data_IF_835610968303
#
_entry.id   IF_835610968303
#
_cell.length_a   1.000
_cell.length_b   1.000
_cell.length_c   1.000
_cell.angle_alpha   90.00
_cell.angle_beta   90.00
_cell.angle_gamma   90.00
#
_symmetry.space_group_name_H-M   'P 1'
#
loop_
_entity.id
_entity.type
_entity.pdbx_description
1 polymer ?
#
# COMPACT_ATOMS: atom_id res chain seq x y z
N UNK A 1 -33.73 -12.65 29.20
CA UNK A 1 -34.39 -12.94 28.63
C UNK A 1 -34.18 -12.06 26.81
N UNK A 2 -33.72 -12.63 26.59
CA UNK A 2 -33.77 -12.93 25.44
C UNK A 2 -34.07 -12.24 24.20
N UNK A 3 -33.14 -11.75 22.79
CA UNK A 3 -32.16 -12.33 22.24
C UNK A 3 -32.02 -11.20 20.97
N UNK A 4 -31.30 -11.14 20.15
CA UNK A 4 -31.15 -11.24 18.93
C UNK A 4 -29.60 -10.98 18.47
N UNK A 5 -29.06 -11.85 17.95
CA UNK A 5 -28.37 -12.17 17.02
C UNK A 5 -26.83 -11.30 16.60
N UNK A 6 -26.34 -12.08 16.80
CA UNK A 6 -24.61 -11.26 16.20
C UNK A 6 -24.06 -12.26 15.68
N UNK A 7 -24.47 -13.44 13.94
CA UNK A 7 -23.58 -14.13 13.31
C UNK A 7 -22.31 -12.96 13.02
N UNK A 8 -21.58 -13.54 13.52
CA UNK A 8 -19.79 -13.30 13.42
C UNK A 8 -19.45 -14.70 13.17
N UNK A 9 -19.65 -15.40 12.04
CA UNK A 9 -19.27 -16.42 11.61
C UNK A 9 -18.48 -16.00 10.62
N UNK A 10 -16.96 -15.33 10.93
CA UNK A 10 -16.06 -15.42 10.36
C UNK A 10 -14.98 -16.94 10.91
N UNK A 11 -14.60 -18.03 9.86
CA UNK A 11 -13.90 -18.99 10.42
C UNK A 11 -12.61 -18.28 10.82
N UNK A 12 -12.20 -18.35 11.90
CA UNK A 12 -11.08 -18.46 12.29
C UNK A 12 -10.19 -19.45 11.73
N UNK A 13 -9.80 -19.37 10.63
CA UNK A 13 -8.74 -20.20 9.45
C UNK A 13 -8.07 -20.18 10.24
N UNK A 14 -7.50 -21.72 11.16
CA UNK A 14 -6.02 -21.97 12.09
C UNK A 14 -4.70 -21.53 11.50
N UNK A 15 -4.33 -20.45 11.82
CA UNK A 15 -3.04 -20.26 11.12
C UNK A 15 -1.83 -21.34 10.95
N UNK A 16 -2.07 -22.39 10.13
CA UNK A 16 -0.71 -23.15 9.35
C UNK A 16 -0.15 -22.01 9.27
N UNK A 17 1.39 -22.31 9.41
CA UNK A 17 2.71 -21.98 8.57
C UNK A 17 2.53 -22.50 7.23
N UNK A 18 1.88 -21.37 6.33
CA UNK A 18 2.21 -21.38 4.73
C UNK A 18 3.31 -21.80 4.00
N UNK A 19 3.33 -22.68 3.16
CA UNK A 19 4.28 -23.53 2.53
C UNK A 19 5.32 -22.23 1.74
N UNK A 20 4.49 -21.08 1.43
CA UNK A 20 5.78 -19.99 0.81
C UNK A 20 5.86 -19.44 1.36
N UNK A 21 6.09 -19.22 2.81
CA UNK A 21 6.82 -18.72 4.01
C UNK A 21 8.26 -19.50 4.64
N UNK A 22 7.97 -20.45 4.59
CA UNK A 22 9.20 -21.63 4.82
C UNK A 22 10.47 -21.27 4.41
N UNK A 23 10.60 -20.89 2.69
CA UNK A 23 12.14 -20.56 2.75
C UNK A 23 12.56 -19.38 3.24
N UNK A 24 11.69 -18.17 3.34
CA UNK A 24 12.28 -16.96 4.07
C UNK A 24 12.61 -17.31 5.36
N UNK A 25 12.10 -17.84 5.92
CA UNK A 25 12.38 -18.38 7.59
C UNK A 25 13.83 -19.23 7.55
N UNK A 26 13.54 -20.30 6.78
CA UNK A 26 14.65 -21.43 6.49
C UNK A 26 15.92 -20.59 5.96
N UNK A 27 15.94 -19.49 5.48
CA UNK A 27 17.06 -18.66 5.53
C UNK A 27 17.37 -17.92 6.19
N UNK A 28 16.67 -17.75 7.03
CA UNK A 28 17.20 -16.72 8.64
C UNK A 28 18.10 -17.62 9.37
N UNK A 29 17.22 -18.91 9.24
CA UNK A 29 17.45 -19.73 10.61
C UNK A 29 19.04 -20.33 9.76
N UNK A 30 19.18 -20.31 8.52
CA UNK A 30 20.33 -20.66 8.03
C UNK A 30 21.85 -19.95 8.42
N UNK A 31 21.27 -18.98 8.36
CA UNK A 31 22.47 -17.68 9.01
C UNK A 31 23.10 -18.12 10.32
N UNK A 32 21.93 -18.85 11.01
CA UNK A 32 23.23 -19.32 12.48
C UNK A 32 24.40 -20.48 12.45
N UNK A 33 24.48 -20.83 10.68
CA UNK A 33 25.49 -22.01 10.23
C UNK A 33 26.56 -20.75 10.56
N UNK A 34 26.71 -19.71 9.98
CA UNK A 34 27.77 -18.94 10.34
C UNK A 34 28.81 -18.94 11.84
N UNK A 35 27.62 -19.57 12.75
CA UNK A 35 28.91 -19.58 14.15
C UNK A 35 29.58 -20.71 14.03
N UNK A 36 29.31 -21.54 13.41
CA UNK A 36 30.00 -22.95 12.94
C UNK A 36 31.22 -22.51 11.95
N UNK A 37 30.72 -22.00 11.20
CA UNK A 37 31.45 -21.57 10.26
C UNK A 37 32.54 -20.37 10.05
N UNK A 38 32.33 -19.35 11.15
CA UNK A 38 33.03 -18.52 11.09
C UNK A 38 33.26 -17.43 9.95
N UNK A 39 33.82 -16.16 9.50
CA UNK A 39 33.66 -15.29 8.99
C UNK A 39 35.48 -15.52 8.29
N UNK A 40 35.18 -15.77 6.48
CA UNK A 40 36.54 -15.42 5.68
C UNK A 40 36.66 -14.13 5.38
N UNK A 41 37.62 -14.04 4.35
CA UNK A 41 37.81 -12.69 3.18
C UNK A 41 37.19 -12.91 2.47
N UNK A 42 37.29 -14.14 1.68
CA UNK A 42 36.19 -14.75 0.95
C UNK A 42 35.15 -15.09 1.09
N UNK A 43 34.57 -15.19 1.64
CA UNK A 43 32.91 -15.45 2.21
C UNK A 43 32.27 -13.91 2.49
N UNK A 44 33.38 -12.88 2.63
CA UNK A 44 33.08 -11.89 2.93
C UNK A 44 32.65 -10.88 1.29
N UNK A 45 33.81 -11.37 0.83
CA UNK A 45 33.93 -10.87 -0.70
C UNK A 45 32.82 -11.19 -1.36
N UNK A 46 32.48 -12.75 -1.51
CA UNK A 46 31.43 -13.20 -2.14
C UNK A 46 30.11 -12.85 -1.02
N UNK A 47 29.87 -12.54 -0.43
CA UNK A 47 28.81 -11.70 0.23
C UNK A 47 28.16 -10.61 -0.41
N UNK A 48 29.54 -9.72 -0.13
CA UNK A 48 29.50 -8.32 -0.86
C UNK A 48 29.07 -8.09 -2.59
N UNK A 49 29.80 -9.06 -3.16
CA UNK A 49 29.57 -9.68 -4.33
C UNK A 49 27.82 -9.72 -4.90
N UNK A 50 27.24 -11.13 -4.30
CA UNK A 50 26.25 -11.75 -4.54
C UNK A 50 25.03 -10.68 -3.74
N UNK A 51 25.77 -9.89 -2.95
CA UNK A 51 24.50 -8.57 -2.16
C UNK A 51 24.58 -7.58 -3.65
N UNK A 52 25.54 -7.15 -3.80
CA UNK A 52 25.54 -6.11 -5.43
C UNK A 52 24.57 -6.62 -6.50
N UNK A 53 25.17 -7.85 -6.94
CA UNK A 53 24.53 -8.05 -8.21
C UNK A 53 22.80 -8.26 -7.82
N UNK A 54 22.35 -8.82 -6.94
CA UNK A 54 21.12 -8.86 -6.35
C UNK A 54 20.06 -7.85 -6.24
N UNK A 55 20.88 -6.83 -5.87
CA UNK A 55 20.38 -5.61 -5.42
C UNK A 55 20.08 -4.71 -6.78
N UNK A 56 21.46 -4.85 -7.63
CA UNK A 56 21.26 -4.45 -8.83
C UNK A 56 20.50 -5.29 -9.89
N UNK A 57 19.92 -6.98 -9.54
CA UNK A 57 19.37 -7.05 -10.33
C UNK A 57 17.98 -6.92 -10.20
N UNK A 58 17.06 -6.50 -8.72
CA UNK A 58 16.02 -6.32 -8.57
C UNK A 58 15.54 -4.75 -8.68
N UNK A 59 16.74 -3.65 -8.70
CA UNK A 59 16.48 -2.20 -8.93
C UNK A 59 16.63 -1.82 -10.48
N UNK A 60 17.62 -2.45 -11.18
CA UNK A 60 17.78 -2.25 -12.39
C UNK A 60 16.43 -3.31 -13.38
N UNK A 61 16.03 -4.53 -12.96
CA UNK A 61 15.42 -5.78 -13.70
C UNK A 61 13.66 -5.71 -13.42
N UNK A 62 14.11 -5.46 -11.83
CA UNK A 62 12.57 -5.48 -11.53
C UNK A 62 11.42 -4.50 -11.65
N UNK A 63 12.56 -3.38 -10.94
CA UNK A 63 11.86 -1.89 -10.58
C UNK A 63 12.04 -1.46 -12.02
N UNK A 64 13.26 -0.62 -12.30
CA UNK A 64 13.47 0.16 -12.93
C UNK A 64 12.84 -0.44 -14.70
N UNK A 65 13.07 -1.69 -14.96
CA UNK A 65 13.01 -2.30 -16.63
C UNK A 65 11.36 -2.62 -16.37
N UNK A 66 10.89 -3.92 -15.68
CA UNK A 66 9.89 -4.75 -15.80
C UNK A 66 8.34 -3.04 -15.21
N UNK A 67 8.91 -3.16 -13.72
CA UNK A 67 7.30 -1.99 -13.13
C UNK A 67 7.50 -0.70 -13.89
N UNK A 68 8.55 -0.18 -14.10
CA UNK A 68 8.14 1.43 -15.30
C UNK A 68 8.76 1.52 -16.09
N UNK A 69 9.40 0.73 -17.24
CA UNK A 69 9.79 1.02 -18.61
C UNK A 69 11.07 2.33 -18.68
N UNK A 70 11.61 2.47 -18.23
CA UNK A 70 12.43 3.46 -17.32
C UNK A 70 13.60 3.48 -18.65
N UNK A 71 14.14 2.15 -19.13
CA UNK A 71 14.52 1.97 -19.97
C UNK A 71 14.55 0.99 -21.10
N UNK A 72 15.09 0.12 -21.96
CA UNK A 72 15.30 -0.53 -23.01
C UNK A 72 16.57 -1.39 -23.00
N UNK A 73 15.90 -2.61 -23.25
CA UNK A 73 17.35 -3.61 -23.31
C UNK A 73 16.66 -4.77 -24.57
N UNK A 74 18.26 -5.32 -24.91
CA UNK A 74 17.54 -6.57 -25.64
C UNK A 74 17.06 -7.57 -25.12
N UNK A 75 16.53 -8.84 -25.46
CA UNK A 75 16.07 -10.14 -24.80
C UNK A 75 17.03 -10.49 -24.37
N UNK A 76 18.34 -10.93 -24.15
CA UNK A 76 19.29 -11.66 -23.95
C UNK A 76 19.81 -10.39 -22.66
N UNK A 77 19.98 -9.58 -22.75
CA UNK A 77 20.57 -8.33 -21.72
C UNK A 77 19.32 -8.20 -20.63
N UNK A 78 17.51 -8.27 -20.98
CA UNK A 78 16.61 -8.07 -20.39
C UNK A 78 16.61 -9.49 -19.38
N UNK A 79 17.03 -10.80 -19.96
CA UNK A 79 17.19 -11.93 -19.41
C UNK A 79 17.91 -11.88 -17.95
N UNK A 80 19.39 -11.58 -18.86
CA UNK A 80 20.22 -11.68 -17.44
C UNK A 80 20.11 -10.86 -16.15
N UNK A 81 19.85 -9.66 -16.35
CA UNK A 81 19.40 -8.47 -15.34
C UNK A 81 18.06 -9.01 -14.83
N UNK A 82 17.33 -9.71 -14.95
CA UNK A 82 16.19 -9.91 -14.36
C UNK A 82 16.28 -11.29 -13.44
N UNK A 83 16.89 -12.26 -14.34
CA UNK A 83 17.60 -13.58 -13.88
C UNK A 83 18.06 -13.07 -12.47
N UNK A 84 19.32 -12.44 -12.47
CA UNK A 84 20.01 -11.46 -11.67
C UNK A 84 18.81 -10.97 -10.13
N UNK A 85 17.86 -10.59 -10.38
CA UNK A 85 17.18 -10.34 -9.51
C UNK A 85 16.48 -11.44 -8.97
N UNK A 86 16.23 -12.61 -10.15
CA UNK A 86 15.27 -13.36 -9.47
C UNK A 86 16.16 -14.44 -8.53
N UNK A 87 17.37 -14.17 -8.47
CA UNK A 87 18.40 -14.97 -7.02
C UNK A 87 18.04 -14.85 -5.73
N UNK A 88 17.50 -13.40 -5.96
CA UNK A 88 17.42 -12.92 -4.37
C UNK A 88 15.71 -13.47 -4.06
N UNK A 89 15.47 -15.06 -4.88
CA UNK A 89 14.43 -14.98 -4.05
C UNK A 89 12.95 -14.62 -3.44
N UNK A 90 13.17 -13.19 -3.87
CA UNK A 90 12.11 -12.22 -3.68
C UNK A 90 10.58 -12.75 -4.70
N UNK A 91 10.32 -13.69 -5.13
CA UNK A 91 9.19 -14.42 -6.29
C UNK A 91 9.07 -13.94 -7.35
N UNK A 92 8.51 -14.29 -8.26
CA UNK A 92 8.63 -14.52 -9.39
C UNK A 92 7.87 -12.81 -9.89
N UNK A 93 9.47 -12.79 -11.07
CA UNK A 93 9.50 -10.92 -11.03
C UNK A 93 8.63 -10.62 -12.21
N UNK A 94 7.20 -10.93 -12.77
CA UNK A 94 6.20 -10.88 -13.08
C UNK A 94 5.36 -10.32 -12.38
N UNK A 95 5.33 -11.23 -11.26
CA UNK A 95 4.55 -10.86 -9.90
C UNK A 95 5.10 -10.09 -9.52
N UNK A 96 6.10 -9.65 -9.24
CA UNK A 96 6.88 -8.32 -8.32
C UNK A 96 6.74 -7.15 -8.96
N UNK A 97 7.02 -7.08 -10.24
CA UNK A 97 6.33 -5.63 -11.14
C UNK A 97 4.70 -5.20 -11.09
N UNK A 98 3.97 -6.13 -10.81
CA UNK A 98 2.85 -5.99 -11.51
C UNK A 98 2.07 -5.88 -9.73
N UNK A 99 3.08 -6.32 -8.59
CA UNK A 99 2.52 -6.00 -7.64
C UNK A 99 2.91 -4.44 -7.08
N UNK A 100 3.87 -4.13 -7.72
CA UNK A 100 5.33 -2.85 -7.70
C UNK A 100 3.88 -1.73 -8.33
N UNK A 101 3.58 -2.15 -9.63
CA UNK A 101 2.53 -1.07 -10.22
C UNK A 101 1.54 -0.76 -9.37
N UNK A 102 0.84 -1.37 -8.60
CA UNK A 102 -0.40 -1.75 -7.54
C UNK A 102 0.12 -0.78 -6.35
N UNK A 103 1.51 -0.79 -6.16
CA UNK A 103 1.54 0.07 -4.86
C UNK A 103 1.66 1.10 -5.78
N UNK A 104 2.53 1.83 -7.02
CA UNK A 104 2.50 2.91 -6.97
C UNK A 104 0.97 3.70 -7.67
N UNK A 105 0.32 2.87 -7.84
CA UNK A 105 -1.96 3.27 -8.30
C UNK A 105 -2.10 3.54 -6.68
N UNK A 106 -2.02 2.62 -5.64
CA UNK A 106 -2.65 2.49 -4.36
C UNK A 106 -1.68 2.91 -3.51
N UNK A 107 -0.69 3.66 -3.27
CA UNK A 107 0.40 3.67 -2.42
C UNK A 107 -0.13 4.52 -0.99
N UNK A 108 0.30 3.76 0.25
CA UNK A 108 -0.60 4.12 1.27
C UNK A 108 -2.19 4.56 1.75
N UNK A 109 -2.47 3.56 0.42
CA UNK A 109 -4.32 3.76 0.74
C UNK A 109 -3.79 2.10 1.38
N UNK A 110 -5.68 1.71 1.90
CA UNK A 110 -6.14 0.53 2.58
C UNK A 110 -5.55 -0.32 1.98
N UNK A 111 -5.55 -0.35 0.35
CA UNK A 111 -5.43 -1.82 -0.72
C UNK A 111 -4.03 -1.50 -0.60
N UNK A 112 -2.84 -0.79 -0.06
CA UNK A 112 -1.34 -1.10 -0.40
C UNK A 112 -1.21 -1.72 0.76
N UNK A 113 -0.62 -3.13 0.61
CA UNK A 113 -0.43 -4.05 1.22
C UNK A 113 1.07 -4.03 2.07
N UNK A 114 1.92 -2.92 1.99
CA UNK A 114 2.99 -2.43 2.68
C UNK A 114 2.95 -0.87 2.94
N UNK A 115 1.63 -0.21 3.28
CA UNK A 115 1.86 0.89 3.75
C UNK A 115 2.10 0.65 5.42
N UNK A 116 2.83 1.40 5.98
CA UNK A 116 3.47 1.64 7.05
C UNK A 116 1.95 2.28 7.46
N UNK A 117 1.40 2.92 7.42
CA UNK A 117 -0.19 4.09 8.03
C UNK A 117 -1.17 2.81 8.54
N UNK A 118 -1.16 2.42 7.31
CA UNK A 118 -2.70 1.21 7.62
C UNK A 118 -1.83 0.09 8.90
N UNK A 119 -0.68 -0.68 8.62
CA UNK A 119 -0.21 -1.69 8.97
C UNK A 119 0.95 -1.56 10.12
N UNK A 120 0.99 -0.22 9.71
CA UNK A 120 2.32 0.00 11.36
C UNK A 120 3.59 -0.62 10.31
N UNK A 121 4.86 -0.10 10.71
CA UNK A 121 6.19 -0.37 10.57
C UNK A 121 6.20 -1.34 10.23
N UNK A 122 6.14 -2.24 11.24
CA UNK A 122 6.42 -3.84 11.06
C UNK A 122 5.55 -4.75 9.91
N UNK A 123 4.29 -4.20 10.58
CA UNK A 123 3.40 -5.09 8.98
C UNK A 123 4.22 -4.43 7.82
N UNK A 124 4.56 -3.49 7.42
CA UNK A 124 5.05 -2.84 5.94
C UNK A 124 5.89 -3.51 5.68
N UNK A 125 7.09 -3.71 6.50
CA UNK A 125 8.28 -4.05 6.01
C UNK A 125 8.59 -6.04 6.45
N UNK A 126 7.54 -6.79 6.97
CA UNK A 126 7.83 -8.45 7.01
C UNK A 126 6.27 -8.86 7.38
N UNK A 127 5.31 -8.05 8.01
CA UNK A 127 4.00 -8.54 8.34
C UNK A 127 2.93 -8.75 6.62
N UNK A 128 3.08 -8.19 5.81
CA UNK A 128 2.85 -8.68 4.61
C UNK A 128 3.23 -10.10 4.00
N UNK A 129 4.30 -10.56 4.15
CA UNK A 129 4.67 -11.89 3.96
C UNK A 129 3.93 -13.06 4.70
N UNK A 130 3.43 -13.04 5.95
CA UNK A 130 2.32 -13.83 6.28
C UNK A 130 0.78 -13.66 6.16
N UNK A 131 0.59 -12.55 5.77
CA UNK A 131 -1.16 -11.90 5.52
C UNK A 131 -1.25 -12.90 4.16
N UNK A 132 -2.71 -13.06 3.98
CA UNK A 132 -3.08 -13.69 2.67
C UNK A 132 -2.36 -13.84 1.18
N UNK A 133 -1.81 -14.19 0.44
CA UNK A 133 -0.95 -14.39 -0.89
C UNK A 133 -2.26 -14.16 -1.93
N UNK A 134 -2.64 -12.79 -1.59
CA UNK A 134 -3.71 -12.21 -2.95
C UNK A 134 -2.76 -12.31 -4.56
N UNK A 135 -3.39 -11.95 -4.87
CA UNK A 135 -2.49 -12.51 -6.72
C UNK A 135 -2.86 -11.09 -6.97
N UNK A 136 -1.41 -11.07 -7.89
CA UNK A 136 -1.15 -9.60 -8.78
C UNK A 136 -2.08 -9.95 -9.94
N UNK A 137 -2.06 -8.34 -10.19
CA UNK A 137 -3.17 -7.83 -11.38
C UNK A 137 -1.98 -8.43 -12.72
N UNK A 138 -1.33 -9.46 -13.38
CA UNK A 138 -0.96 -9.98 -14.11
C UNK A 138 -0.99 -8.86 -15.75
N UNK A 139 -2.66 -8.20 -15.74
CA UNK A 139 -3.35 -7.71 -16.82
C UNK A 139 -1.82 -6.38 -16.86
N UNK A 140 -1.53 -5.99 -15.73
CA UNK A 140 -0.94 -4.69 -15.42
C UNK A 140 0.52 -4.64 -16.53
N UNK A 141 0.92 -6.25 -16.59
CA UNK A 141 2.10 -6.60 -17.27
C UNK A 141 2.23 -7.33 -18.10
N UNK A 142 1.10 -7.21 -18.96
CA UNK A 142 0.86 -7.66 -20.55
C UNK A 142 2.11 -7.93 -21.56
N UNK A 143 3.04 -6.21 -20.89
CA UNK A 143 4.29 -5.87 -21.84
C UNK A 143 5.13 -6.73 -21.95
N UNK A 144 5.57 -7.61 -20.54
CA UNK A 144 6.74 -8.16 -20.33
C UNK A 144 6.55 -9.92 -20.30
N UNK A 145 5.01 -10.48 -19.82
CA UNK A 145 4.39 -11.46 -19.85
C UNK A 145 4.56 -12.26 -21.72
N UNK A 146 4.30 -11.43 -22.16
CA UNK A 146 4.60 -11.88 -23.37
C UNK A 146 6.14 -12.66 -23.87
N UNK A 147 7.00 -12.49 -22.85
CA UNK A 147 8.33 -13.24 -23.17
C UNK A 147 8.60 -14.63 -22.47
N UNK A 148 8.55 -15.53 -23.16
CA UNK A 148 8.88 -16.87 -22.42
C UNK A 148 9.86 -17.14 -21.76
N UNK A 149 10.88 -16.42 -21.90
CA UNK A 149 12.12 -16.67 -20.96
C UNK A 149 11.67 -16.09 -19.59
N UNK A 150 11.34 -15.02 -19.34
CA UNK A 150 10.37 -14.12 -18.25
C UNK A 150 9.21 -14.87 -17.54
N UNK A 151 8.31 -15.50 -18.64
CA UNK A 151 7.34 -16.62 -17.34
C UNK A 151 7.94 -17.76 -17.13
N UNK A 152 9.13 -18.49 -17.86
CA UNK A 152 9.74 -19.55 -17.17
C UNK A 152 10.58 -18.85 -16.17
N UNK A 153 10.90 -18.07 -15.41
CA UNK A 153 11.49 -17.73 -14.69
C UNK A 153 10.11 -17.13 -13.52
N UNK A 154 8.86 -16.48 -13.89
CA UNK A 154 8.05 -16.68 -13.54
C UNK A 154 7.43 -18.23 -12.65
N UNK A 155 7.61 -19.35 -13.30
CA UNK A 155 6.93 -20.20 -13.04
C UNK A 155 8.12 -20.99 -12.24
N UNK A 156 9.53 -20.77 -12.57
CA UNK A 156 10.91 -20.93 -12.17
C UNK A 156 11.06 -20.15 -10.74
N UNK A 157 10.39 -19.13 -9.97
CA UNK A 157 10.81 -18.26 -9.11
C UNK A 157 12.05 -18.50 -8.39
N UNK A 158 11.82 -20.00 -7.38
CA UNK A 158 13.53 -20.04 -6.79
C UNK A 158 14.04 -20.83 -7.27
N UNK A 159 14.05 -21.16 -8.86
CA UNK A 159 15.47 -22.34 -9.32
C UNK A 159 16.30 -21.24 -9.10
N UNK A 160 16.74 -20.08 -9.63
CA UNK A 160 17.76 -18.89 -9.94
C UNK A 160 18.88 -19.32 -8.33
N UNK A 161 17.67 -18.63 -7.72
CA UNK A 161 18.38 -18.47 -6.48
C UNK A 161 18.90 -19.36 -5.38
N UNK A 162 17.87 -20.75 -5.81
CA UNK A 162 18.55 -22.21 -5.05
C UNK A 162 19.67 -22.78 -5.52
N UNK A 163 19.71 -22.49 -7.19
CA UNK A 163 20.96 -22.94 -7.96
C UNK A 163 22.11 -22.15 -7.53
N UNK A 164 22.17 -20.74 -6.93
CA UNK A 164 23.22 -20.37 -6.81
C UNK A 164 23.52 -20.88 -5.20
N UNK A 165 22.54 -20.94 -4.30
CA UNK A 165 23.08 -21.62 -3.29
C UNK A 165 23.80 -23.10 -3.33
N UNK A 166 23.77 -23.44 -3.84
CA UNK A 166 23.63 -25.17 -4.30
C UNK A 166 25.05 -25.02 -4.79
N UNK A 167 25.65 -23.73 -5.73
CA UNK A 167 26.99 -23.85 -6.35
C UNK A 167 27.70 -22.79 -5.55
N UNK A 168 27.51 -22.18 -4.52
CA UNK A 168 27.86 -21.28 -3.32
C UNK A 168 28.58 -22.40 -2.75
N UNK A 169 28.01 -23.39 -2.20
CA UNK A 169 28.44 -24.48 -1.37
C UNK A 169 29.74 -25.78 -2.29
N UNK A 170 29.35 -25.79 -3.25
CA UNK A 170 29.90 -26.61 -3.96
C UNK A 170 31.54 -26.13 -4.81
N UNK A 171 31.60 -24.72 -4.48
CA UNK A 171 32.60 -23.85 -5.23
C UNK A 171 33.23 -23.42 -3.84
N UNK A 172 32.67 -23.02 -2.70
CA UNK A 172 33.62 -22.93 -2.09
C UNK A 172 33.03 -23.30 -0.11
N UNK A 173 32.26 -24.21 -0.47
CA UNK A 173 31.75 -24.93 0.87
C UNK A 173 30.81 -24.35 1.98
N UNK A 174 31.17 -24.65 2.88
CA UNK A 174 29.83 -24.05 3.88
C UNK A 174 30.10 -22.75 4.55
N UNK A 175 31.34 -21.87 4.30
CA UNK A 175 31.21 -20.83 4.81
C UNK A 175 30.69 -19.96 3.63
N UNK A 176 31.19 -20.01 2.09
CA UNK A 176 30.57 -19.65 0.73
C UNK A 176 29.10 -19.73 1.06
N UNK A 177 28.75 -20.75 1.86
CA UNK A 177 27.14 -20.98 1.44
C UNK A 177 26.16 -19.86 3.07
N UNK A 178 26.65 -20.36 3.93
CA UNK A 178 26.22 -19.58 5.07
C UNK A 178 26.48 -18.25 5.27
N UNK A 179 27.78 -17.76 4.78
CA UNK A 179 28.15 -16.16 4.66
C UNK A 179 28.20 -15.29 3.17
N UNK A 180 28.64 -16.47 2.76
CA UNK A 180 28.75 -15.94 0.77
C UNK A 180 27.03 -15.71 0.38
N UNK A 181 25.93 -16.80 0.68
CA UNK A 181 25.20 -17.04 0.68
C UNK A 181 23.62 -16.65 0.96
N UNK A 182 23.78 -17.41 2.12
CA UNK A 182 22.52 -16.72 3.28
C UNK A 182 22.19 -15.29 3.91
N UNK A 183 23.54 -15.08 4.17
CA UNK A 183 23.27 -13.73 4.80
C UNK A 183 23.62 -12.59 3.86
N UNK A 184 23.68 -12.52 3.18
CA UNK A 184 23.97 -11.64 1.91
C UNK A 184 22.40 -11.52 1.25
N UNK A 185 21.71 -12.68 1.08
CA UNK A 185 20.18 -12.68 0.77
C UNK A 185 19.54 -12.13 1.67
N UNK A 186 19.50 -12.76 2.89
CA UNK A 186 19.12 -11.94 3.96
C UNK A 186 19.03 -10.08 4.13
N UNK A 187 20.09 -10.02 4.21
CA UNK A 187 20.60 -8.63 3.67
C UNK A 187 20.01 -7.70 2.46
N UNK A 188 19.78 -8.35 1.54
CA UNK A 188 19.06 -8.37 0.33
C UNK A 188 17.38 -7.78 0.59
N UNK A 189 17.14 -8.98 1.42
CA UNK A 189 15.47 -9.28 1.92
C UNK A 189 15.00 -7.68 2.76
N UNK A 190 16.03 -7.49 3.57
CA UNK A 190 15.81 -6.48 4.58
C UNK A 190 16.05 -5.12 4.01
N UNK A 191 17.08 -5.07 2.74
CA UNK A 191 17.04 -3.61 2.13
C UNK A 191 16.06 -3.26 1.74
N UNK A 192 15.35 -4.26 0.45
CA UNK A 192 14.29 -4.69 -0.46
C UNK A 192 13.33 -4.11 0.75
N UNK A 193 13.10 -4.16 2.09
CA UNK A 193 11.66 -4.56 2.76
C UNK A 193 11.78 -2.93 3.46
N UNK A 194 13.12 -2.42 3.49
CA UNK A 194 13.39 -1.03 3.59
C UNK A 194 12.90 0.23 3.13
N UNK A 195 12.69 -0.34 1.61
CA UNK A 195 12.12 0.57 0.75
C UNK A 195 10.78 0.98 1.20
N UNK A 196 9.57 -0.45 1.48
CA UNK A 196 8.81 -0.10 1.41
C UNK A 196 8.08 0.46 2.91
N UNK A 197 8.99 0.09 3.94
CA UNK A 197 8.85 0.42 5.40
C UNK A 197 9.85 1.83 6.08
N UNK A 198 10.60 1.64 5.75
CA UNK A 198 11.59 2.82 6.29
C UNK A 198 11.80 4.34 5.11
N UNK A 199 11.51 4.06 3.95
CA UNK A 199 11.80 5.18 3.34
C UNK A 199 9.94 6.01 3.31
N UNK A 200 9.10 5.28 3.85
CA UNK A 200 7.93 5.78 4.40
C UNK A 200 7.24 6.46 5.40
N UNK A 201 8.58 6.01 6.57
CA UNK A 201 8.23 6.69 7.71
C UNK A 201 9.19 8.21 7.90
N UNK A 202 10.97 7.45 7.30
CA UNK A 202 11.79 8.49 7.87
C UNK A 202 12.94 8.74 6.73
N UNK A 203 13.08 10.04 6.56
CA UNK A 203 13.33 10.86 5.68
C UNK A 203 12.67 12.21 5.25
N UNK A 204 13.36 12.82 4.03
CA UNK A 204 12.70 14.34 3.57
C UNK A 204 11.67 13.87 2.54
N UNK A 205 9.97 14.46 2.41
CA UNK A 205 9.56 14.72 1.42
C UNK A 205 9.74 16.11 0.66
N UNK A 206 10.51 15.39 -0.76
CA UNK A 206 10.71 16.84 -1.47
C UNK A 206 9.46 17.29 -2.30
N UNK A 207 8.62 16.39 -2.97
CA UNK A 207 7.31 16.26 -3.55
C UNK A 207 6.13 16.08 -2.99
N UNK A 208 4.82 16.48 -3.45
CA UNK A 208 3.74 16.15 -3.18
C UNK A 208 3.62 15.18 -3.75
N UNK A 209 3.42 13.75 -3.21
CA UNK A 209 3.05 12.38 -4.17
C UNK A 209 1.72 12.43 -3.40
N UNK A 210 1.19 12.38 -2.53
CA UNK A 210 -0.22 11.87 -1.93
C UNK A 210 0.32 10.62 -0.84
N UNK A 211 1.28 10.19 -1.14
CA UNK A 211 1.75 9.35 0.05
C UNK A 211 2.88 9.60 0.74
N UNK A 212 3.37 8.91 1.54
CA UNK A 212 4.50 9.08 2.62
C UNK A 212 6.09 8.79 2.43
N UNK A 213 6.03 8.62 0.79
CA UNK A 213 7.65 8.06 0.14
C UNK A 213 8.23 9.35 0.76
N UNK A 214 9.88 9.12 0.71
CA UNK A 214 10.72 10.08 1.55
C UNK A 214 12.13 9.31 1.05
N UNK A 215 12.66 10.47 0.77
CA UNK A 215 14.31 10.71 0.60
C UNK A 215 14.78 9.77 1.40
N UNK A 216 16.24 9.37 1.57
CA UNK A 216 16.68 8.71 2.61
C UNK A 216 18.55 8.33 1.91
N UNK A 217 19.29 8.82 2.04
CA UNK A 217 20.87 8.70 1.56
C UNK A 217 21.01 7.99 1.96
N UNK A 218 20.72 7.11 3.07
CA UNK A 218 21.44 5.45 3.56
C UNK A 218 20.99 4.68 2.79
N UNK A 219 19.56 4.83 2.59
CA UNK A 219 19.16 3.61 1.79
C UNK A 219 19.49 3.83 0.29
N UNK A 220 19.51 4.70 -0.21
CA UNK A 220 20.86 5.18 -1.53
C UNK A 220 21.58 5.14 -1.77
N UNK A 221 22.56 4.54 -0.25
CA UNK A 221 23.25 4.15 -0.79
C UNK A 221 22.94 2.21 -0.74
N UNK A 222 22.56 2.12 0.46
CA UNK A 222 22.35 0.44 0.33
C UNK A 222 21.61 -0.07 -0.63
N UNK A 223 20.08 0.46 -0.71
CA UNK A 223 19.68 -0.11 -1.59
C UNK A 223 20.36 0.28 -3.40
N UNK A 224 21.20 0.69 -3.73
CA UNK A 224 21.86 1.21 -4.56
C UNK A 224 21.05 2.32 -5.92
N UNK A 225 20.31 3.20 -5.04
CA UNK A 225 19.76 4.40 -5.32
C UNK A 225 18.36 4.49 -4.86
N UNK A 226 17.62 3.54 -5.01
CA UNK A 226 15.93 3.34 -4.47
C UNK A 226 15.46 4.06 -3.26
N UNK A 227 16.82 4.34 -2.67
CA UNK A 227 16.04 5.37 -1.36
C UNK A 227 16.16 6.67 -1.37
N UNK A 228 16.45 6.69 -3.00
CA UNK A 228 15.61 8.26 -3.40
C UNK A 228 13.71 8.27 -3.64
N UNK A 229 13.37 7.63 -2.67
CA UNK A 229 11.92 7.53 -2.81
C UNK A 229 11.08 8.11 -2.93
N UNK A 230 11.02 9.22 -2.56
CA UNK A 230 10.40 10.25 -2.81
C UNK A 230 10.37 11.10 -4.71
N UNK A 231 11.63 11.00 -4.70
CA UNK A 231 11.73 11.80 -6.30
C UNK A 231 10.99 10.36 -7.53
N UNK A 232 11.35 9.25 -6.84
CA UNK A 232 11.08 8.21 -7.69
C UNK A 232 9.14 8.23 -7.65
N UNK A 233 8.42 8.44 -6.44
CA UNK A 233 6.75 8.38 -6.84
C UNK A 233 6.51 9.61 -7.14
N UNK A 234 7.57 10.67 -7.18
CA UNK A 234 7.08 12.12 -7.91
C UNK A 234 6.97 12.06 -9.37
N UNK A 235 8.40 11.04 -10.01
CA UNK A 235 8.41 10.71 -11.21
C UNK A 235 9.02 8.96 -11.68
N UNK A 236 8.10 8.30 -11.71
CA UNK A 236 8.26 6.81 -11.79
C UNK A 236 8.53 6.32 -13.12
N UNK A 237 8.62 7.03 -14.21
CA UNK A 237 9.08 6.58 -15.27
C UNK A 237 10.49 7.00 -15.33
N UNK A 238 11.10 7.33 -14.87
CA UNK A 238 12.88 7.79 -14.81
C UNK A 238 13.75 6.45 -14.29
N UNK A 239 15.07 6.61 -15.41
CA UNK A 239 15.42 5.26 -15.46
C UNK A 239 16.73 5.56 -14.18
N UNK A 240 16.67 7.12 -13.61
CA UNK A 240 17.72 7.77 -12.01
C UNK A 240 16.04 8.35 -11.44
N UNK A 241 16.38 7.71 -9.96
CA UNK A 241 15.92 7.82 -8.86
C UNK A 241 16.93 9.05 -8.27
N UNK A 242 17.87 9.52 -8.27
CA UNK A 242 18.41 10.54 -7.92
C UNK A 242 18.52 11.71 -8.94
N UNK A 243 17.98 13.09 -8.35
CA UNK A 243 17.25 14.06 -9.51
C UNK A 243 18.49 14.74 -9.11
N UNK A 244 18.82 15.24 -8.03
CA UNK A 244 20.12 16.11 -8.11
C UNK A 244 21.83 15.67 -8.44
N UNK A 245 22.57 16.19 -8.29
CA UNK A 245 23.90 15.78 -8.76
C UNK A 245 24.49 14.81 -7.61
N UNK A 246 24.21 15.22 -6.58
CA UNK A 246 24.87 14.61 -4.95
C UNK A 246 23.78 13.59 -4.71
N UNK A 247 22.82 13.15 -5.04
CA UNK A 247 22.10 12.21 -4.96
C UNK A 247 22.56 10.72 -5.75
N UNK A 248 23.54 9.88 -5.05
CA UNK A 248 23.94 9.08 -5.63
C UNK A 248 22.82 7.76 -5.77
N UNK A 249 22.89 7.58 -7.25
CA UNK A 249 22.11 6.47 -7.55
C UNK A 249 23.23 5.14 -8.49
N UNK A 250 24.05 3.98 -7.58
CA UNK A 250 25.03 3.23 -8.51
C UNK A 250 23.95 2.50 -9.33
N UNK A 251 22.57 2.16 -9.35
CA UNK A 251 21.86 1.66 -10.56
C UNK A 251 21.63 2.50 -11.88
N UNK A 252 21.85 3.36 -11.66
CA UNK A 252 21.58 4.19 -12.72
C UNK A 252 23.10 4.50 -13.46
N UNK A 253 24.19 4.54 -12.44
CA UNK A 253 25.86 4.26 -13.40
C UNK A 253 26.07 3.35 -13.85
N UNK A 254 25.65 2.02 -13.68
CA UNK A 254 25.55 0.91 -14.12
C UNK A 254 25.02 0.98 -15.58
N UNK A 255 23.68 1.43 -15.00
CA UNK A 255 22.67 1.17 -16.13
C UNK A 255 23.32 2.53 -17.62
N UNK A 256 23.75 3.41 -17.20
CA UNK A 256 24.52 4.60 -18.11
C UNK A 256 25.74 4.08 -18.56
N UNK A 257 26.49 3.19 -18.20
CA UNK A 257 27.28 2.74 -18.26
C UNK A 257 27.31 1.60 -19.41
N UNK A 258 26.49 0.27 -19.48
CA UNK A 258 25.93 -0.33 -20.20
C UNK A 258 25.29 0.24 -21.31
N UNK A 259 24.59 1.18 -21.41
CA UNK A 259 24.09 2.06 -22.36
C UNK A 259 25.77 2.51 -23.32
N UNK A 260 26.58 2.67 -22.82
CA UNK A 260 27.97 3.33 -23.76
C UNK A 260 28.22 1.64 -24.41
N UNK A 261 27.57 0.65 -23.95
CA UNK A 261 28.29 -0.87 -24.85
C UNK A 261 26.89 -1.06 -25.92
N UNK A 262 26.15 0.03 -25.52
CA UNK A 262 24.40 -0.28 -26.45
C UNK A 262 23.64 -1.76 -25.73
N UNK A 263 24.56 -2.13 -24.68
CA UNK A 263 23.56 -3.49 -23.99
C UNK A 263 21.98 -3.22 -23.05
N UNK A 264 21.86 -1.65 -23.29
CA UNK A 264 20.63 -0.99 -22.53
C UNK A 264 20.46 0.42 -23.31
N UNK A 265 19.24 1.28 -23.80
CA UNK A 265 19.38 2.50 -24.57
C UNK A 265 17.85 2.99 -24.07
N UNK A 266 17.88 4.12 -24.49
CA UNK A 266 16.22 4.86 -23.92
C UNK A 266 16.30 5.25 -22.49
N UNK A 267 17.56 5.74 -21.63
CA UNK A 267 17.67 5.79 -20.71
C UNK A 267 16.68 7.39 -20.54
N UNK A 268 15.62 7.02 -19.78
CA UNK A 268 14.81 8.13 -19.40
C UNK A 268 14.95 9.05 -18.49
N UNK A 269 15.31 10.61 -18.66
CA UNK A 269 15.59 11.00 -17.93
C UNK A 269 14.40 11.91 -17.11
N UNK A 270 14.17 12.34 -15.98
CA UNK A 270 13.42 13.53 -16.07
C UNK A 270 13.48 15.14 -16.20
N UNK A 271 12.17 15.41 -16.60
CA UNK A 271 12.34 16.53 -17.06
C UNK A 271 12.36 17.89 -16.52
N UNK A 272 12.75 18.99 -17.31
CA UNK A 272 13.54 19.77 -16.47
C UNK A 272 12.06 20.84 -15.33
N UNK A 273 10.61 20.45 -15.88
CA UNK A 273 9.90 20.71 -15.02
C UNK A 273 9.58 19.53 -13.94
N UNK A 274 9.93 18.24 -14.14
CA UNK A 274 10.13 17.76 -12.88
C UNK A 274 10.81 18.18 -11.75
N UNK A 275 12.34 18.13 -12.18
CA UNK A 275 13.79 18.93 -11.31
C UNK A 275 13.13 20.45 -10.74
N UNK A 276 12.75 20.92 -11.17
CA UNK A 276 11.92 22.23 -10.58
C UNK A 276 10.79 21.76 -9.59
N UNK A 277 10.45 20.95 -9.88
CA UNK A 277 9.28 20.77 -8.88
C UNK A 277 7.88 21.47 -9.16
N UNK A 278 8.04 21.79 -10.88
CA UNK A 278 6.96 22.68 -11.04
C UNK A 278 5.72 22.35 -11.78
N UNK A 279 5.59 20.55 -11.95
CA UNK A 279 4.51 19.79 -12.14
C UNK A 279 4.05 20.16 -11.51
N UNK A 280 2.23 20.38 -11.79
CA UNK A 280 1.22 20.94 -10.99
C UNK A 280 0.65 19.46 -10.47
N UNK A 281 0.47 19.26 -9.27
CA UNK A 281 -0.51 17.78 -8.48
C UNK A 281 -1.66 17.22 -9.37
N UNK A 282 -1.94 16.40 -9.47
CA UNK A 282 -3.26 16.03 -9.58
C UNK A 282 -4.13 16.47 -8.89
N UNK A 283 -5.84 16.33 -8.77
CA UNK A 283 -6.94 16.51 -7.87
C UNK A 283 -6.75 15.47 -7.16
N UNK A 284 -6.75 14.14 -7.17
CA UNK A 284 -6.22 12.84 -6.57
C UNK A 284 -5.19 12.79 -5.71
N UNK A 285 -3.90 13.59 -5.97
CA UNK A 285 -3.08 13.88 -5.03
C UNK A 285 -3.06 15.06 -4.24
N UNK A 286 -3.62 16.07 -3.86
CA UNK A 286 -4.32 16.81 -3.39
C UNK A 286 -5.32 16.32 -2.52
N UNK A 287 -6.38 15.68 -2.92
CA UNK A 287 -7.06 14.86 -2.25
C UNK A 287 -6.47 13.95 -1.06
N UNK A 288 -5.63 13.25 -1.63
CA UNK A 288 -4.79 12.07 -0.96
C UNK A 288 -4.41 12.84 0.32
N UNK A 289 -2.99 13.65 -0.10
CA UNK A 289 -2.63 14.89 0.74
C UNK A 289 -3.71 15.23 2.39
N UNK A 290 -4.72 16.26 1.56
CA UNK A 290 -5.97 16.78 2.36
C UNK A 290 -6.12 15.90 3.22
N UNK A 291 -6.42 14.49 3.16
CA UNK A 291 -7.34 13.77 3.81
C UNK A 291 -5.83 12.93 4.88
N UNK A 292 -4.92 13.16 4.21
CA UNK A 292 -3.72 12.81 5.47
C UNK A 292 -3.34 13.82 6.64
N UNK A 293 -3.04 15.18 6.01
CA UNK A 293 -3.27 15.76 6.74
C UNK A 293 -4.13 16.19 7.92
N UNK A 294 -5.80 16.12 7.73
CA UNK A 294 -6.61 15.63 8.54
C UNK A 294 -6.26 15.07 9.32
N UNK A 295 -5.84 13.82 9.33
CA UNK A 295 -6.04 12.35 9.72
C UNK A 295 -4.87 12.25 11.03
N UNK A 296 -4.13 13.24 11.03
CA UNK A 296 -3.06 13.99 12.34
C UNK A 296 -3.73 14.10 13.33
N UNK A 297 -5.47 15.00 13.18
CA UNK A 297 -6.35 15.77 14.29
C UNK A 297 -7.30 14.37 15.14
N UNK A 298 -7.45 14.25 16.02
CA UNK A 298 -8.63 13.47 16.53
C UNK A 298 -9.85 14.62 16.45
N UNK A 299 -10.83 14.65 15.70
CA UNK A 299 -11.82 15.28 15.61
C UNK A 299 -12.56 15.26 16.48
N UNK A 300 -12.67 14.39 17.46
CA UNK A 300 -13.23 14.61 18.64
C UNK A 300 -12.76 15.59 19.88
N UNK A 301 -11.30 15.21 20.11
CA UNK A 301 -10.41 16.02 20.56
C UNK A 301 -10.93 17.32 20.04
N UNK A 302 -10.65 18.25 18.86
CA UNK A 302 -10.97 19.14 18.29
C UNK A 302 -12.11 19.83 18.44
N UNK A 303 -13.48 18.68 18.72
CA UNK A 303 -14.68 19.11 18.77
C UNK A 303 -14.77 19.44 20.02
N UNK A 304 -14.25 18.64 21.10
CA UNK A 304 -14.37 19.06 22.73
C UNK A 304 -13.66 20.05 22.97
N UNK A 305 -12.27 20.44 22.20
CA UNK A 305 -12.29 22.15 22.90
C UNK A 305 -12.71 22.93 22.50
N UNK A 306 -13.10 23.06 20.61
CA UNK A 306 -14.09 24.02 20.50
C UNK A 306 -15.70 24.14 21.24
N UNK A 307 -16.30 22.92 21.68
CA UNK A 307 -17.07 23.08 22.72
C UNK A 307 -16.54 24.09 23.89
N UNK A 308 -15.88 23.58 24.43
CA UNK A 308 -15.05 23.82 25.86
C UNK A 308 -14.97 25.83 25.80
N UNK A 309 -13.87 26.07 24.33
CA UNK A 309 -14.15 27.66 24.19
C UNK A 309 -15.26 28.74 24.04
N UNK A 310 -16.62 27.28 23.23
CA UNK A 310 -17.84 28.11 23.13
C UNK A 310 -18.46 27.81 24.54
N UNK A 311 -18.07 27.51 25.76
CA UNK A 311 -19.02 27.05 26.49
C UNK A 311 -19.55 28.29 27.24
N UNK A 312 -18.81 29.87 27.50
CA UNK A 312 -19.25 30.95 27.58
C UNK A 312 -20.03 31.95 26.46
N UNK A 313 -20.07 31.51 25.02
CA UNK A 313 -20.56 32.11 24.22
C UNK A 313 -21.86 31.54 23.83
N UNK A 314 -22.95 32.19 22.70
CA UNK A 314 -24.01 31.48 22.38
C UNK A 314 -23.56 31.31 21.21
N UNK A 315 -22.44 30.44 20.55
CA UNK A 315 -22.53 29.66 19.13
C UNK A 315 -22.70 28.68 19.78
N UNK A 316 -22.79 27.93 20.70
CA UNK A 316 -23.66 26.65 20.54
C UNK A 316 -24.70 26.31 20.82
N UNK A 317 -25.77 27.77 21.05
CA UNK A 317 -27.21 27.84 20.79
C UNK A 317 -27.37 27.96 19.45
N UNK A 318 -27.10 29.10 18.77
CA UNK A 318 -27.07 29.38 17.50
C UNK A 318 -26.83 28.46 16.42
N UNK A 319 -25.95 27.61 17.00
CA UNK A 319 -25.69 26.51 15.70
C UNK A 319 -26.85 25.00 16.32
N UNK A 320 -27.26 24.99 17.26
CA UNK A 320 -28.69 24.28 17.43
C UNK A 320 -30.01 25.07 17.19
N UNK A 321 -29.99 26.47 17.03
CA UNK A 321 -31.18 26.84 16.22
C UNK A 321 -31.18 26.88 14.69
N UNK A 322 -29.68 26.56 13.92
CA UNK A 322 -29.97 26.66 12.96
C UNK A 322 -30.50 25.04 12.29
N UNK A 323 -29.46 24.02 13.25
CA UNK A 323 -30.03 22.94 12.89
C UNK A 323 -31.21 22.47 12.94
N UNK A 324 -32.21 23.39 14.26
CA UNK A 324 -33.12 22.95 14.16
C UNK A 324 -34.50 23.75 13.02
N UNK A 325 -33.93 24.75 12.48
CA UNK A 325 -34.48 25.26 11.69
C UNK A 325 -34.52 24.37 10.39
N UNK A 326 -33.16 24.21 9.83
CA UNK A 326 -32.76 23.27 8.51
C UNK A 326 -33.55 21.98 8.83
N UNK A 327 -33.38 21.18 10.23
CA UNK A 327 -34.57 20.05 10.29
C UNK A 327 -36.46 20.40 10.04
N UNK A 328 -36.52 21.25 10.55
CA UNK A 328 -38.28 21.72 10.03
C UNK A 328 -38.22 22.40 8.84
N UNK A 329 -37.35 22.48 8.01
CA UNK A 329 -37.43 22.95 6.95
C UNK A 329 -37.54 21.55 5.83
N UNK A 330 -36.53 20.55 6.14
CA UNK A 330 -36.87 19.20 5.93
C UNK A 330 -37.99 18.54 5.48
N UNK A 331 -38.62 18.49 7.16
CA UNK A 331 -40.05 18.13 7.58
C UNK A 331 -41.12 18.68 6.92
N UNK A 332 -41.10 19.97 6.86
CA UNK A 332 -41.92 20.54 6.03
C UNK A 332 -42.21 20.15 4.51
N UNK A 333 -41.05 20.10 4.07
CA UNK A 333 -40.86 19.42 2.39
C UNK A 333 -41.27 18.42 2.23
N UNK A 334 -40.82 17.26 3.28
CA UNK A 334 -41.29 16.00 3.01
C UNK A 334 -42.78 15.88 3.54
N UNK A 335 -43.32 16.83 4.50
CA UNK A 335 -44.66 16.48 4.63
C UNK A 335 -45.33 17.08 2.76
N UNK A 336 -45.21 17.23 2.33
CA UNK A 336 -45.82 18.20 1.16
C UNK A 336 -45.94 17.45 0.23
N UNK A 337 -44.92 16.25 0.03
CA UNK A 337 -44.28 15.47 -1.39
C UNK A 337 -44.94 14.05 -0.94
N UNK A 338 -45.42 13.41 -1.85
CA UNK A 338 -45.89 12.07 -1.60
C UNK A 338 -44.85 11.10 -1.50
N UNK A 339 -44.74 10.35 -0.44
CA UNK A 339 -43.89 9.59 0.51
C UNK A 339 -44.11 8.20 -0.21
N UNK A 340 -43.69 7.78 -1.23
CA UNK A 340 -44.39 6.00 -1.45
C UNK A 340 -43.77 4.91 -1.08
N UNK A 341 -44.48 4.04 -0.48
CA UNK A 341 -44.44 3.36 0.42
C UNK A 341 -44.20 3.29 2.15
N UNK A 342 -44.50 4.59 2.49
CA UNK A 342 -44.79 5.29 3.70
C UNK A 342 -46.35 4.82 4.27
N UNK A 343 -46.08 3.82 5.48
CA UNK A 343 -48.06 3.15 5.80
C UNK A 343 -48.90 4.73 5.60
N UNK A 344 -50.29 4.62 5.22
CA UNK A 344 -51.48 5.75 5.55
C UNK A 344 -51.61 5.99 7.03
N UNK A 345 -52.01 6.45 7.47
CA UNK A 345 -52.70 6.52 8.70
C UNK A 345 -53.86 5.71 8.91
N UNK A 346 -54.48 5.17 7.59
CA UNK A 346 -55.40 4.13 7.26
C UNK A 346 -54.88 3.07 7.61
N UNK A 347 -53.92 2.65 7.24
CA UNK A 347 -53.38 1.32 7.11
C UNK A 347 -52.78 1.16 9.05
N UNK A 348 -52.33 2.36 9.52
CA UNK A 348 -51.76 2.09 10.65
C UNK A 348 -53.25 1.66 11.94
N UNK A 349 -54.41 2.37 11.36
CA UNK A 349 -55.03 2.32 12.42
C UNK A 349 -56.19 0.73 11.74
N UNK A 350 -55.96 0.49 11.01
CA UNK A 350 -55.95 -0.79 10.80
C UNK A 350 -55.23 -2.02 11.58
N UNK A 351 -53.50 -2.03 11.46
CA UNK A 351 -52.30 -2.76 12.11
C UNK A 351 -53.17 -2.33 13.55
N UNK A 352 -53.31 -1.33 14.18
CA UNK A 352 -53.64 -0.97 15.31
C UNK A 352 -54.85 -1.52 15.97
N UNK A 353 -55.98 -1.53 15.32
CA UNK A 353 -57.11 -2.49 15.52
C UNK A 353 -56.52 -4.15 15.49
N UNK A 354 -55.88 -4.38 14.66
CA UNK A 354 -55.85 -6.20 14.92
C UNK A 354 -54.93 -6.10 15.96
N UNK A 355 -54.81 -5.78 16.60
CA UNK A 355 -53.36 -5.86 17.15
C UNK A 355 -53.97 -5.42 18.92
N UNK A 356 -54.77 -4.12 19.25
CA UNK A 356 -54.70 -3.70 20.58
C UNK A 356 -56.56 -3.75 20.34
N UNK A 357 -56.88 -3.49 21.63
CA UNK A 357 -58.55 -3.44 21.76
C UNK A 357 -58.79 -2.31 21.86
N UNK A 358 -59.98 -1.89 21.35
CA UNK A 358 -60.59 -0.36 20.85
C UNK A 358 -60.69 0.31 22.14
N UNK A 359 -59.52 1.33 22.16
CA UNK A 359 -59.38 2.20 23.45
C UNK A 359 -59.57 3.51 22.95
N UNK A 360 -59.86 4.35 23.72
CA UNK A 360 -59.68 5.75 23.21
C UNK A 360 -58.67 6.89 23.00
N UNK A 361 -57.64 6.15 23.28
CA UNK A 361 -56.15 6.88 23.30
C UNK A 361 -55.78 6.46 21.93
N UNK A 362 -56.25 4.79 21.25
CA UNK A 362 -55.57 4.30 20.11
C UNK A 362 -55.61 5.20 18.85
N UNK A 363 -56.37 6.52 18.71
CA UNK A 363 -55.92 6.89 17.45
C UNK A 363 -54.94 8.04 17.87
N UNK A 364 -54.99 8.30 18.91
CA UNK A 364 -53.85 9.35 19.54
C UNK A 364 -52.12 8.43 18.98
N UNK A 365 -52.38 7.56 19.15
CA UNK A 365 -51.43 6.27 19.09
C UNK A 365 -50.48 6.24 17.28
N UNK A 366 -51.94 6.00 16.92
CA UNK A 366 -52.01 5.82 15.36
C UNK A 366 -51.11 7.31 14.82
N UNK A 367 -51.52 8.73 15.32
CA UNK A 367 -50.91 10.00 14.62
C UNK A 367 -49.37 9.86 15.48
N UNK A 368 -49.08 9.59 16.52
CA UNK A 368 -48.03 9.74 16.99
C UNK A 368 -47.34 8.52 15.96
N UNK A 369 -47.60 7.26 15.66
CA UNK A 369 -46.86 6.53 14.86
C UNK A 369 -46.42 6.74 13.87
N UNK A 370 -47.66 7.22 12.66
CA UNK A 370 -47.00 8.13 11.46
C UNK A 370 -46.43 9.19 11.79
N UNK A 371 -46.06 10.12 12.42
CA UNK A 371 -45.57 11.12 12.49
C UNK A 371 -44.17 10.53 12.91
N UNK A 372 -43.82 9.70 14.19
CA UNK A 372 -42.47 8.84 14.34
C UNK A 372 -42.33 8.30 13.27
N UNK A 373 -42.19 7.83 12.27
CA UNK A 373 -42.23 6.92 10.42
C UNK A 373 -41.83 8.17 9.98
N UNK A 374 -42.91 9.00 9.56
CA UNK A 374 -42.47 10.19 8.71
C UNK A 374 -40.98 11.09 9.48
N UNK A 375 -40.62 11.38 10.60
CA UNK A 375 -39.69 11.73 11.10
C UNK A 375 -38.35 10.47 11.08
N UNK A 376 -38.44 9.81 11.54
CA UNK A 376 -37.50 8.26 11.12
C UNK A 376 -37.04 8.16 9.44
N UNK A 377 -37.87 8.46 9.03
CA UNK A 377 -37.66 8.21 7.69
C UNK A 377 -36.86 9.57 6.99
N UNK A 378 -37.08 10.64 7.42
CA UNK A 378 -36.65 11.67 6.62
C UNK A 378 -35.15 11.88 7.52
N UNK A 379 -34.91 11.55 8.38
CA UNK A 379 -33.40 11.56 9.32
C UNK A 379 -32.69 10.40 8.33
N UNK A 380 -33.49 9.40 8.02
CA UNK A 380 -32.53 8.49 6.76
C UNK A 380 -31.91 8.97 5.41
N UNK A 381 -33.18 9.57 5.03
CA UNK A 381 -33.00 9.76 3.67
C UNK A 381 -32.04 11.30 3.59
N UNK A 382 -32.02 12.14 4.48
CA UNK A 382 -30.88 13.07 4.91
C UNK A 382 -29.92 12.50 5.17
N UNK A 383 -29.64 11.63 6.13
CA UNK A 383 -27.78 11.33 6.61
C UNK A 383 -27.36 11.22 5.62
N UNK A 384 -27.26 10.91 3.95
CA UNK A 384 -26.44 11.14 3.27
C UNK A 384 -26.40 11.90 1.94
N UNK A 385 -27.61 13.08 2.30
CA UNK A 385 -27.14 14.31 1.43
C UNK A 385 -26.32 15.41 2.00
N UNK A 386 -25.92 15.19 3.10
CA UNK A 386 -24.37 16.01 3.92
C UNK A 386 -23.53 15.09 3.82
N UNK A 387 -22.72 15.37 2.70
CA UNK A 387 -21.44 14.77 2.27
C UNK A 387 -21.08 14.75 3.66
N UNK A 388 -20.41 13.54 4.16
CA UNK A 388 -19.71 13.54 5.87
C UNK A 388 -18.32 13.93 4.95
N UNK A 389 -17.95 15.45 5.34
CA UNK A 389 -16.70 16.11 5.66
C UNK A 389 -16.20 14.33 6.50
N UNK A 390 -15.11 13.47 5.73
CA UNK A 390 -13.96 12.52 5.82
C UNK A 390 -12.70 13.82 6.83
#
# INVERSE_FOLDING_TARGET
MTSSHTDSNHPQNKESLRPSIVPFIGLHIACLGILWTGFTVESLLLCAALYVVRVFGITAGYHRLLAHRSFKAGRVTQFLIVMAGAMSLQRGPLWWAAKHREHHRDSDTPADAHSPRHFGFMGAHMGWIFRPRYKADLNLIRDFAQYPELRWLEKNQYLPGMALGVACYLLGGWDAFFVGYCLSTVLVYHVTFMINSLAHVFGRQRFLTGDDSRNNAVLAVLAMGEGWHNNHHYYPSTARAGFRWYEIDMTYYVLWTLSKFGLVWDLRQPPQSVLRGTKAPTTRIIDQTAGHLASAFCMDELSQRIRTAWADSHHMDELKQRARQARESVETYLADIDLPHLPTIEELRALARRKFADVPALEDVVQRAHARLVAGVSERLTRDLVPQTA
#
